data_IF_390353040108
#
_entry.id   IF_390353040108
#
_cell.length_a   1.000
_cell.length_b   1.000
_cell.length_c   1.000
_cell.angle_alpha   90.00
_cell.angle_beta   90.00
_cell.angle_gamma   90.00
#
_symmetry.space_group_name_H-M   'P 1'
#
loop_
_entity.id
_entity.type
_entity.pdbx_description
1 polymer ?
#
# COMPACT_ATOMS: atom_id res chain seq x y z
N UNK A 1 -11.82 -0.92 -11.21
CA UNK A 1 -11.52 -0.22 -9.52
C UNK A 1 -10.40 1.00 -9.95
N UNK A 2 -10.88 1.77 -9.01
CA UNK A 2 -9.28 2.85 -9.92
C UNK A 2 -8.60 3.18 -8.29
N UNK A 3 -7.33 3.34 -8.59
CA UNK A 3 -6.14 3.97 -7.72
C UNK A 3 -5.89 5.22 -7.46
N UNK A 4 -5.88 5.73 -6.54
CA UNK A 4 -5.15 6.95 -6.32
C UNK A 4 -4.10 6.31 -5.35
N UNK A 5 -2.85 7.82 -5.31
CA UNK A 5 -1.78 7.76 -4.71
C UNK A 5 -1.95 8.96 -3.96
N UNK A 6 -1.62 8.58 -2.37
CA UNK A 6 -1.28 9.48 -2.03
C UNK A 6 0.01 9.67 -0.84
N UNK A 7 0.36 11.07 -0.83
CA UNK A 7 1.56 11.66 -0.50
C UNK A 7 1.74 12.46 0.56
N UNK A 8 2.46 12.54 1.38
CA UNK A 8 2.27 13.77 2.12
C UNK A 8 3.42 13.35 4.04
N UNK A 9 3.30 14.13 4.86
CA UNK A 9 4.25 13.60 5.56
C UNK A 9 4.34 12.18 6.59
N UNK A 10 2.74 11.44 6.50
CA UNK A 10 2.83 10.10 6.68
C UNK A 10 3.15 8.98 6.26
N UNK A 11 2.99 7.80 6.07
CA UNK A 11 3.17 6.65 5.12
C UNK A 11 2.67 7.22 3.52
N UNK A 12 3.88 6.87 2.25
CA UNK A 12 2.99 7.41 1.44
C UNK A 12 2.20 6.08 1.17
N UNK A 13 0.73 6.20 0.26
CA UNK A 13 0.12 4.70 0.29
C UNK A 13 -1.11 4.95 -1.04
N UNK A 14 -1.53 3.65 -1.90
CA UNK A 14 -2.40 3.47 -2.44
C UNK A 14 -3.81 3.55 -2.08
N UNK A 15 -4.76 3.78 -2.28
CA UNK A 15 -6.28 3.76 -2.19
C UNK A 15 -6.60 3.02 -3.53
N UNK A 16 -7.29 1.97 -3.25
CA UNK A 16 -7.86 1.31 -4.57
C UNK A 16 -9.16 0.97 -3.63
N UNK A 17 -9.97 1.60 -4.99
CA UNK A 17 -11.94 1.81 -4.40
C UNK A 17 -12.43 1.32 -5.85
N UNK A 18 -13.77 0.90 -5.41
CA UNK A 18 -14.46 0.43 -6.60
C UNK A 18 -14.90 1.43 -7.77
N UNK A 19 -15.16 1.17 -8.64
CA UNK A 19 -15.26 1.98 -9.82
C UNK A 19 -16.94 2.98 -9.53
N UNK A 20 -17.87 2.48 -8.71
CA UNK A 20 -18.93 2.89 -8.50
C UNK A 20 -19.05 3.35 -6.98
N UNK A 21 -17.52 3.73 -6.43
CA UNK A 21 -17.30 4.53 -5.30
C UNK A 21 -17.92 6.02 -4.97
N UNK A 22 -18.69 6.32 -3.90
CA UNK A 22 -19.70 7.09 -3.71
C UNK A 22 -19.12 7.85 -2.67
N UNK A 23 -18.57 9.10 -2.53
CA UNK A 23 -18.32 10.10 -1.33
C UNK A 23 -19.57 10.17 -0.69
N UNK A 24 -19.29 9.78 0.81
CA UNK A 24 -20.37 10.05 1.38
C UNK A 24 -20.93 8.87 2.56
N UNK A 25 -20.27 7.64 1.60
CA UNK A 25 -21.09 6.18 1.67
C UNK A 25 -20.37 5.66 2.74
N UNK A 26 -20.21 4.44 3.08
CA UNK A 26 -19.44 4.14 4.35
C UNK A 26 -19.07 2.47 3.44
N UNK A 27 -17.64 2.63 3.54
CA UNK A 27 -16.93 0.87 3.26
C UNK A 27 -16.22 0.44 4.01
N UNK A 28 -16.20 -0.64 4.05
CA UNK A 28 -15.17 -1.62 4.89
C UNK A 28 -13.69 -1.23 4.38
N UNK A 29 -12.87 -0.98 5.10
CA UNK A 29 -11.28 -0.96 4.87
C UNK A 29 -10.75 -1.84 5.02
N UNK A 30 -10.07 -2.80 4.13
CA UNK A 30 -8.78 -3.54 4.01
C UNK A 30 -7.39 -2.91 3.87
N UNK A 31 -6.65 -3.40 4.88
CA UNK A 31 -5.51 -2.68 5.08
C UNK A 31 -4.73 -3.61 4.78
N UNK A 32 -3.72 -3.59 3.29
CA UNK A 32 -2.61 -4.08 2.71
C UNK A 32 -1.09 -3.64 2.82
N UNK A 33 -0.42 -4.64 4.07
CA UNK A 33 0.82 -4.62 4.32
C UNK A 33 1.43 -5.45 3.10
N UNK A 34 2.53 -4.83 2.45
CA UNK A 34 3.32 -5.99 1.74
C UNK A 34 4.92 -6.89 2.64
N UNK A 35 5.38 -7.41 2.17
CA UNK A 35 6.41 -8.28 2.69
C UNK A 35 7.64 -7.10 2.57
N UNK A 36 8.84 -7.61 3.62
CA UNK A 36 10.25 -6.88 3.14
C UNK A 36 10.45 -6.37 1.61
N UNK A 37 11.37 -5.80 1.43
CA UNK A 37 11.55 -5.23 0.21
C UNK A 37 10.46 -4.90 -1.11
N UNK A 38 9.32 -5.53 -0.74
CA UNK A 38 8.16 -4.58 -1.74
C UNK A 38 7.39 -3.34 -0.87
N UNK A 39 7.06 -2.58 -1.89
CA UNK A 39 6.36 -1.22 -2.23
C UNK A 39 4.56 -1.55 -2.18
N UNK A 40 4.02 -0.12 -2.14
CA UNK A 40 2.33 0.06 -2.24
C UNK A 40 2.13 -0.38 -3.14
N UNK A 41 2.42 -0.57 -4.27
CA UNK A 41 1.95 -1.37 -5.97
C UNK A 41 1.93 -2.43 -5.87
N UNK A 42 2.73 -3.29 -5.29
CA UNK A 42 2.88 -4.81 -5.54
C UNK A 42 1.72 -5.08 -4.71
N UNK A 43 0.94 -4.76 -4.15
CA UNK A 43 -0.49 -5.33 -3.58
C UNK A 43 -1.94 -4.66 -3.92
N UNK A 44 -1.44 -3.45 -4.70
CA UNK A 44 -2.60 -2.78 -5.24
C UNK A 44 -3.59 -3.22 -6.58
N UNK A 45 -2.71 -4.46 -7.13
CA UNK A 45 -3.39 -5.15 -8.33
C UNK A 45 -4.31 -6.12 -7.66
N UNK A 46 -4.17 -6.99 -6.33
CA UNK A 46 -4.47 -8.11 -6.00
C UNK A 46 -6.33 -7.73 -5.46
N UNK A 47 -6.52 -6.26 -5.12
CA UNK A 47 -8.07 -5.78 -5.11
C UNK A 47 -8.45 -5.88 -5.30
N UNK A 48 -8.80 -6.17 -6.82
CA UNK A 48 -9.89 -6.87 -7.90
C UNK A 48 -10.26 -7.74 -7.50
N UNK A 49 -9.51 -9.36 -7.22
CA UNK A 49 -9.54 -10.36 -6.96
C UNK A 49 -9.92 -10.66 -5.60
N UNK A 50 -9.53 -9.92 -4.72
CA UNK A 50 -10.28 -10.16 -3.45
C UNK A 50 -11.83 -9.88 -3.37
N UNK A 51 -11.96 -8.33 -3.99
CA UNK A 51 -13.01 -7.99 -4.10
C UNK A 51 -13.33 -6.90 -4.99
N UNK A 52 -13.95 -6.50 -5.95
CA UNK A 52 -14.06 -5.47 -6.98
C UNK A 52 -14.78 -3.84 -6.21
N UNK A 53 -16.01 -4.60 -5.29
CA UNK A 53 -17.00 -3.38 -5.18
C UNK A 53 -17.51 -3.48 -3.71
N UNK A 54 -17.16 -4.26 -2.82
CA UNK A 54 -17.53 -4.09 -1.14
C UNK A 54 -16.99 -3.50 -0.60
N UNK A 55 -15.49 -2.71 -0.99
CA UNK A 55 -14.23 -2.60 -0.06
C UNK A 55 -13.75 -1.66 -0.56
N UNK A 56 -13.20 -0.69 0.04
CA UNK A 56 -11.62 0.07 0.05
C UNK A 56 -10.29 -0.58 0.56
N UNK A 57 -9.67 -0.58 -0.25
CA UNK A 57 -8.17 -0.85 0.02
C UNK A 57 -7.56 -0.14 0.23
N UNK A 58 -6.34 -0.17 1.40
CA UNK A 58 -5.48 0.89 1.72
C UNK A 58 -4.24 0.02 1.46
N UNK A 59 -2.97 0.34 0.66
CA UNK A 59 -1.25 -0.41 0.25
C UNK A 59 -0.22 0.68 1.01
N UNK A 60 -0.38 1.04 1.87
CA UNK A 60 1.09 1.82 2.68
C UNK A 60 2.65 1.38 2.01
N UNK A 61 3.33 2.09 2.17
CA UNK A 61 4.76 1.73 1.91
C UNK A 61 4.78 1.54 3.06
N UNK A 62 5.76 0.60 3.35
CA UNK A 62 6.29 0.66 5.14
C UNK A 62 7.09 2.00 5.70
N UNK A 63 7.95 2.64 6.29
CA UNK A 63 8.36 3.75 6.38
C UNK A 63 9.71 3.20 6.56
N UNK A 64 10.76 2.43 6.44
CA UNK A 64 11.92 2.18 6.05
C UNK A 64 12.36 1.98 4.82
N UNK A 65 12.69 2.79 3.87
CA UNK A 65 13.72 2.71 2.84
C UNK A 65 14.34 1.94 2.57
N UNK A 66 15.06 1.06 1.43
CA UNK A 66 16.17 0.91 1.28
C UNK A 66 16.08 0.57 -0.38
N UNK A 67 17.82 0.71 -0.23
CA UNK A 67 18.53 0.29 -2.02
C UNK A 67 18.38 -1.29 -2.13
N UNK A 68 17.37 -1.86 -3.16
CA UNK A 68 16.98 -3.66 -3.16
C UNK A 68 18.36 -3.39 -4.28
N UNK A 69 18.31 -2.97 -5.72
CA UNK A 69 18.97 -2.85 -6.76
C UNK A 69 19.34 -1.17 -7.17
N UNK A 70 20.35 -0.96 -8.05
CA UNK A 70 20.32 0.51 -9.08
C UNK A 70 18.74 0.44 -9.44
N UNK A 71 18.72 2.17 -8.80
CA UNK A 71 16.89 2.52 -9.14
C UNK A 71 15.80 1.96 -8.50
N UNK A 72 16.06 0.61 -7.56
CA UNK A 72 14.89 0.15 -6.88
C UNK A 72 14.89 0.24 -5.61
N UNK A 73 14.09 1.37 -5.36
CA UNK A 73 13.61 1.09 -3.42
C UNK A 73 12.59 0.38 -3.20
N UNK A 74 13.13 -0.67 -2.39
CA UNK A 74 12.21 -1.42 -1.11
C UNK A 74 11.80 -0.63 -0.15
N UNK A 75 10.82 -1.28 0.84
CA UNK A 75 10.26 -0.64 2.11
C UNK A 75 10.03 -1.95 3.12
N UNK A 76 10.47 -1.20 4.76
CA UNK A 76 10.59 -2.27 5.57
C UNK A 76 9.63 -1.75 6.96
N UNK A 77 8.98 -2.41 7.20
CA UNK A 77 7.91 -2.11 8.41
C UNK A 77 9.25 -2.36 9.45
N UNK A 78 9.99 -2.81 9.90
CA UNK A 78 11.44 -3.07 10.91
C UNK A 78 12.91 -2.89 10.08
N UNK A 79 13.57 -2.63 10.76
CA UNK A 79 15.02 -2.97 10.06
C UNK A 79 15.19 -4.49 10.02
N UNK A 80 16.17 -4.87 8.89
CA UNK A 80 16.49 -5.63 9.18
C UNK A 80 17.08 -6.23 10.63
N UNK A 81 17.44 -7.54 11.09
CA UNK A 81 17.82 -7.72 12.20
C UNK A 81 19.05 -7.88 11.70
N UNK A 82 19.71 -7.10 12.68
CA UNK A 82 21.32 -6.52 12.37
C UNK A 82 21.78 -5.61 12.40
N UNK A 83 21.14 -4.45 12.30
CA UNK A 83 21.10 -3.04 12.56
C UNK A 83 20.48 -2.94 13.72
N UNK A 84 21.25 -2.95 14.80
CA UNK A 84 21.42 -2.54 15.93
C UNK A 84 22.21 -1.21 16.03
N UNK A 85 22.15 -0.36 16.78
CA UNK A 85 22.86 0.98 17.46
C UNK A 85 24.47 0.50 17.71
#
# INVERSE_FOLDING_TARGET
>A
MRAEIHSGTGLQYITVVPDEYTEGDSYPLVVMLHGFGANMQDLAGLAPAINPTGYVYACPNAPIPFNLAPGHTGYGWMTPRGGGT
#
